data_IF_656886185213
#
_entry.id   IF_656886185213
#
_cell.length_a   1.000
_cell.length_b   1.000
_cell.length_c   1.000
_cell.angle_alpha   90.00
_cell.angle_beta   90.00
_cell.angle_gamma   90.00
#
_symmetry.space_group_name_H-M   'P 1'
#
loop_
_entity.id
_entity.type
_entity.pdbx_description
1 polymer ?
#
# COMPACT_ATOMS: atom_id res chain seq x y z
N UNK A 1 33.20 7.90 12.75
CA UNK A 1 34.77 7.53 12.98
C UNK A 1 35.18 6.69 14.10
N UNK A 2 36.28 5.77 13.59
CA UNK A 2 36.40 4.72 14.94
C UNK A 2 36.80 5.25 15.52
N UNK A 3 36.37 4.93 17.22
CA UNK A 3 36.99 5.27 18.76
C UNK A 3 38.38 5.13 18.58
N UNK A 4 38.80 3.96 18.81
CA UNK A 4 39.90 3.12 18.35
C UNK A 4 40.54 3.23 16.83
N UNK A 5 41.80 3.06 16.95
CA UNK A 5 42.83 2.97 15.88
C UNK A 5 42.37 1.30 15.59
N UNK A 6 41.39 1.23 14.35
CA UNK A 6 41.46 -0.29 13.97
C UNK A 6 43.22 -0.92 13.55
N UNK A 7 43.09 -2.17 14.15
CA UNK A 7 44.10 -2.97 13.38
C UNK A 7 44.58 -3.27 11.82
N UNK A 8 45.47 -3.35 11.79
CA UNK A 8 46.06 -3.27 10.53
C UNK A 8 45.78 -4.54 9.78
N UNK A 9 45.68 -5.69 10.81
CA UNK A 9 45.06 -7.35 10.18
C UNK A 9 43.64 -6.82 10.04
N UNK A 10 42.75 -5.48 9.97
CA UNK A 10 41.29 -5.76 9.34
C UNK A 10 41.42 -4.63 8.60
N UNK A 11 42.15 -3.98 8.11
CA UNK A 11 42.18 -2.78 6.80
C UNK A 11 42.90 -3.68 5.50
N UNK A 12 41.41 -3.73 4.75
CA UNK A 12 41.91 -4.06 3.35
C UNK A 12 42.44 -3.33 2.24
N UNK A 13 43.78 -4.44 1.78
CA UNK A 13 44.84 -3.78 1.29
C UNK A 13 44.36 -3.46 -0.15
N UNK A 14 42.87 -3.48 -0.98
CA UNK A 14 42.55 -2.72 -1.96
C UNK A 14 42.03 -1.82 -1.95
N UNK A 15 41.05 -1.29 -0.55
CA UNK A 15 40.21 -0.09 -0.78
C UNK A 15 41.41 0.67 0.59
N UNK A 16 41.57 0.35 1.17
CA UNK A 16 42.69 0.74 2.45
C UNK A 16 41.98 1.84 3.72
N UNK A 17 41.15 0.83 3.99
CA UNK A 17 39.52 1.04 4.93
C UNK A 17 39.66 -0.25 5.68
N UNK A 18 38.75 -0.51 6.87
CA UNK A 18 38.66 -1.44 7.75
C UNK A 18 37.55 -2.56 6.51
N UNK A 19 37.80 -3.71 6.55
CA UNK A 19 37.25 -4.46 5.92
C UNK A 19 35.89 -4.67 5.99
N UNK A 20 34.85 -4.65 5.24
CA UNK A 20 33.42 -4.38 4.59
C UNK A 20 32.84 -6.12 3.99
N UNK A 21 32.64 -6.70 4.90
CA UNK A 21 32.04 -8.18 4.78
C UNK A 21 33.28 -8.49 4.54
N UNK A 22 34.20 -9.25 5.08
CA UNK A 22 35.53 -10.00 4.70
C UNK A 22 35.45 -11.09 4.32
N UNK A 23 35.79 -11.52 3.15
CA UNK A 23 36.27 -12.85 2.33
C UNK A 23 37.57 -13.29 2.25
N UNK A 24 37.68 -14.28 2.53
CA UNK A 24 39.07 -15.21 2.19
C UNK A 24 39.42 -15.91 0.91
N UNK A 25 40.33 -15.86 0.58
CA UNK A 25 40.58 -16.38 -1.08
C UNK A 25 41.45 -17.76 -0.43
N UNK A 26 40.91 -18.88 -1.60
CA UNK A 26 42.07 -19.76 -1.51
C UNK A 26 43.45 -19.75 -0.80
N UNK A 27 44.39 -18.36 -1.30
CA UNK A 27 45.99 -18.37 -0.56
C UNK A 27 45.59 -17.25 0.92
N UNK A 28 44.42 -17.50 1.15
CA UNK A 28 44.23 -17.30 2.81
C UNK A 28 44.29 -15.88 3.26
N UNK A 29 44.83 -14.96 2.40
CA UNK A 29 44.36 -13.65 2.15
C UNK A 29 43.07 -12.95 2.03
N UNK A 30 42.51 -11.77 3.05
CA UNK A 30 41.57 -11.08 3.20
C UNK A 30 41.19 -9.66 2.67
N UNK A 31 39.76 -9.93 2.03
CA UNK A 31 39.38 -8.55 0.98
C UNK A 31 37.91 -8.40 1.97
N UNK A 32 37.55 -7.35 1.33
CA UNK A 32 36.10 -6.48 1.10
C UNK A 32 35.66 -7.54 0.34
N UNK A 33 34.66 -8.44 0.23
CA UNK A 33 33.77 -8.56 -0.74
C UNK A 33 33.63 -8.31 -2.26
N UNK A 34 33.42 -6.83 -2.05
CA UNK A 34 33.41 -5.61 -3.29
C UNK A 34 34.80 -5.76 -3.70
N UNK A 35 35.76 -5.08 -2.99
CA UNK A 35 36.66 -5.14 -3.50
C UNK A 35 37.48 -6.38 -4.26
N UNK A 36 37.41 -7.58 -3.73
CA UNK A 36 38.01 -8.19 -4.55
C UNK A 36 37.83 -8.88 -5.73
N UNK A 37 35.94 -8.67 -5.50
CA UNK A 37 35.39 -9.49 -6.83
C UNK A 37 35.50 -7.86 -7.94
N UNK A 38 35.71 -6.72 -7.56
CA UNK A 38 35.98 -5.87 -8.77
C UNK A 38 37.59 -5.65 -9.14
N UNK A 39 38.23 -6.42 -8.61
CA UNK A 39 39.82 -6.57 -8.87
C UNK A 39 39.54 -7.88 -9.70
N UNK A 40 39.33 -8.91 -9.27
CA UNK A 40 38.71 -9.88 -10.55
C UNK A 40 37.97 -9.78 -11.68
N UNK A 41 37.59 -8.84 -12.14
CA UNK A 41 37.42 -8.25 -13.67
C UNK A 41 38.29 -7.94 -14.60
N UNK A 42 39.56 -7.84 -13.57
CA UNK A 42 40.61 -7.59 -14.38
C UNK A 42 41.61 -8.13 -14.02
N UNK A 43 42.11 -8.77 -13.32
CA UNK A 43 43.28 -9.66 -13.30
C UNK A 43 42.85 -10.93 -11.95
N UNK A 44 42.63 -11.95 -12.38
CA UNK A 44 41.96 -13.58 -11.92
C UNK A 44 43.58 -14.05 -10.78
N UNK A 45 43.85 -12.99 -10.61
CA UNK A 45 45.24 -13.10 -9.17
C UNK A 45 45.44 -12.47 -7.98
N UNK A 46 45.57 -12.79 -6.96
CA UNK A 46 45.51 -12.23 -5.22
C UNK A 46 46.68 -10.80 -5.26
N UNK A 47 45.77 -9.85 -5.23
CA UNK A 47 46.60 -8.26 -5.25
C UNK A 47 48.06 -8.60 -3.89
N UNK A 48 47.99 -9.73 -3.29
CA UNK A 48 49.19 -9.61 -2.12
C UNK A 48 50.09 -10.73 -2.88
N UNK A 49 49.85 -12.08 -2.96
CA UNK A 49 50.65 -13.10 -3.76
C UNK A 49 50.80 -13.20 -4.97
N UNK A 50 49.68 -12.73 -5.80
CA UNK A 50 49.91 -12.83 -6.92
C UNK A 50 49.72 -14.51 -7.67
N UNK A 51 49.20 -15.32 -6.78
CA UNK A 51 48.48 -16.71 -7.08
C UNK A 51 47.22 -16.49 -7.28
N UNK A 52 46.81 -17.42 -8.22
CA UNK A 52 45.14 -17.23 -8.96
C UNK A 52 44.19 -17.16 -7.92
N UNK A 53 43.23 -16.95 -8.26
CA UNK A 53 41.90 -16.91 -7.53
C UNK A 53 40.99 -17.55 -8.40
N UNK A 54 40.11 -18.54 -7.87
CA UNK A 54 38.98 -18.88 -8.21
C UNK A 54 38.06 -18.37 -7.47
N UNK A 55 37.00 -17.80 -8.19
CA UNK A 55 35.63 -16.73 -7.17
C UNK A 55 34.90 -17.80 -6.32
N UNK A 56 35.24 -18.93 -6.68
CA UNK A 56 33.66 -19.95 -6.32
C UNK A 56 34.35 -20.77 -4.84
N UNK A 57 35.78 -20.13 -4.81
CA UNK A 57 36.86 -20.67 -3.87
C UNK A 57 36.75 -19.63 -2.85
N UNK A 58 36.02 -18.18 -2.78
CA UNK A 58 36.13 -17.36 -1.93
C UNK A 58 35.22 -17.23 -0.51
N UNK A 59 35.44 -17.54 0.74
CA UNK A 59 34.81 -18.00 1.51
C UNK A 59 34.39 -16.81 2.30
N UNK A 60 33.44 -16.31 2.11
CA UNK A 60 32.67 -14.86 3.91
C UNK A 60 33.16 -15.21 4.84
N UNK A 61 34.04 -14.52 5.35
CA UNK A 61 34.07 -14.67 7.35
C UNK A 61 33.24 -14.37 8.33
N UNK A 62 32.65 -14.83 8.71
CA UNK A 62 31.80 -14.49 9.52
C UNK A 62 31.76 -13.82 10.99
N UNK A 63 33.04 -14.82 11.21
CA UNK A 63 33.25 -14.15 12.66
C UNK A 63 34.38 -13.09 12.80
N UNK A 64 34.58 -12.71 11.85
CA UNK A 64 35.81 -11.64 11.83
C UNK A 64 33.97 -10.35 11.49
N UNK A 65 33.24 -10.72 10.44
CA UNK A 65 32.73 -9.64 10.12
C UNK A 65 31.49 -9.13 11.63
N UNK A 66 31.56 -10.17 12.47
CA UNK A 66 30.85 -9.94 14.01
C UNK A 66 32.14 -9.17 14.64
N UNK A 67 33.18 -9.56 14.50
CA UNK A 67 34.12 -8.55 15.37
C UNK A 67 33.97 -7.39 14.89
N UNK A 68 34.20 -6.96 13.61
CA UNK A 68 34.12 -5.53 13.16
C UNK A 68 33.04 -5.05 13.62
N UNK A 69 31.75 -5.86 12.93
CA UNK A 69 30.82 -4.86 13.87
C UNK A 69 30.61 -4.18 15.20
N UNK A 70 30.98 -4.78 16.03
CA UNK A 70 31.18 -4.55 17.45
C UNK A 70 32.21 -3.52 17.55
N UNK A 71 32.61 -2.91 16.87
CA UNK A 71 33.82 -1.94 17.16
C UNK A 71 33.23 -1.13 17.06
N UNK A 72 33.73 0.41 17.80
CA UNK A 72 32.71 1.01 18.31
C UNK A 72 33.36 2.69 17.33
N UNK A 73 32.15 2.99 17.02
CA UNK A 73 32.14 4.51 15.74
C UNK A 73 31.86 5.50 16.53
N UNK A 74 32.38 6.76 16.35
CA UNK A 74 31.40 7.94 16.48
C UNK A 74 30.58 8.34 15.82
N UNK A 75 29.15 8.98 15.28
CA UNK A 75 28.64 9.56 14.58
C UNK A 75 29.29 10.22 13.47
N UNK A 76 28.99 10.67 12.39
CA UNK A 76 29.02 11.18 11.45
C UNK A 76 28.90 12.81 11.52
N UNK A 77 27.91 12.99 12.42
CA UNK A 77 27.56 14.20 12.77
C UNK A 77 27.73 14.57 13.87
N UNK A 78 28.96 14.12 14.24
CA UNK A 78 29.62 15.00 15.98
C UNK A 78 30.15 16.22 15.49
N UNK A 79 30.66 16.88 14.17
CA UNK A 79 30.92 17.85 13.85
C UNK A 79 29.39 18.55 14.17
N UNK A 80 28.06 18.63 14.12
CA UNK A 80 26.88 19.30 13.92
C UNK A 80 26.37 18.60 15.43
N UNK A 81 27.36 18.42 16.56
CA UNK A 81 26.86 18.11 18.54
C UNK A 81 26.30 16.56 18.41
N UNK A 82 26.08 15.77 17.44
CA UNK A 82 26.13 14.44 18.16
C UNK A 82 26.69 13.60 18.79
N UNK A 83 27.17 13.16 20.01
CA UNK A 83 27.98 12.73 21.25
C UNK A 83 27.70 11.13 20.87
N UNK A 84 26.93 10.74 19.70
CA UNK A 84 27.26 9.15 20.25
C UNK A 84 28.04 8.86 19.41
N UNK A 85 28.47 7.71 20.92
CA UNK A 85 29.17 6.44 20.54
C UNK A 85 28.70 4.66 20.17
N UNK A 86 28.78 4.35 19.29
CA UNK A 86 27.78 3.40 18.99
C UNK A 86 28.94 1.95 18.77
N UNK A 87 28.16 0.72 18.23
CA UNK A 87 28.96 -0.43 17.22
C UNK A 87 28.65 -0.26 15.98
N UNK A 88 29.56 -0.16 14.87
CA UNK A 88 29.53 -0.02 13.43
C UNK A 88 28.36 -1.12 13.09
N UNK A 89 28.03 -2.03 13.91
CA UNK A 89 26.72 -3.15 13.01
C UNK A 89 25.73 -1.94 13.37
N UNK A 90 25.24 -1.41 14.26
CA UNK A 90 24.38 0.23 14.43
C UNK A 90 24.14 1.13 13.82
N UNK A 91 25.20 1.43 12.88
CA UNK A 91 25.59 2.83 12.22
C UNK A 91 24.14 3.09 11.23
N UNK A 92 23.35 2.19 10.83
CA UNK A 92 22.36 2.18 9.90
C UNK A 92 21.36 2.43 10.63
N UNK A 93 20.76 1.94 11.99
CA UNK A 93 19.89 2.17 12.84
C UNK A 93 20.08 3.61 13.31
N UNK A 94 21.24 4.47 13.69
CA UNK A 94 21.82 5.43 14.14
C UNK A 94 21.27 6.60 13.28
N UNK A 95 21.85 6.34 12.07
CA UNK A 95 21.59 7.10 11.30
C UNK A 95 20.15 7.35 10.63
N UNK A 96 19.54 6.73 10.94
CA UNK A 96 17.85 6.79 10.72
C UNK A 96 16.97 7.39 11.75
N UNK A 97 17.34 7.39 13.02
CA UNK A 97 16.72 8.30 14.20
C UNK A 97 18.02 9.37 14.55
N UNK A 98 18.84 9.74 13.86
CA UNK A 98 19.74 10.76 14.71
C UNK A 98 19.46 12.05 14.65
N UNK A 99 19.48 13.06 15.77
CA UNK A 99 18.49 13.95 15.66
C UNK A 99 19.15 15.45 15.19
N UNK A 100 20.58 14.51 15.10
CA UNK A 100 21.17 16.04 14.06
C UNK A 100 21.69 15.65 12.81
N UNK A 101 21.04 14.66 11.93
CA UNK A 101 21.29 14.49 10.63
C UNK A 101 20.35 15.33 9.86
N UNK A 102 20.79 15.98 8.95
CA UNK A 102 20.36 17.02 7.98
C UNK A 102 19.56 16.64 7.56
N UNK A 103 18.07 16.84 7.34
CA UNK A 103 16.79 16.32 6.52
C UNK A 103 16.27 17.24 5.66
N UNK A 104 15.93 17.01 4.67
CA UNK A 104 14.89 18.30 3.77
C UNK A 104 13.54 18.37 5.14
N UNK A 105 12.63 19.35 4.89
CA UNK A 105 11.88 19.84 5.66
C UNK A 105 10.71 19.10 4.34
N UNK A 106 9.95 17.93 5.46
CA UNK A 106 8.83 17.04 4.35
C UNK A 106 7.53 17.39 4.06
N UNK A 107 7.15 19.08 4.41
CA UNK A 107 5.96 19.35 3.63
C UNK A 107 6.67 19.88 2.56
N UNK A 108 5.51 19.60 1.39
CA UNK A 108 5.79 19.57 0.08
C UNK A 108 5.70 21.48 -0.74
N UNK A 109 7.16 22.00 -1.21
CA UNK A 109 6.94 23.55 -1.43
C UNK A 109 8.17 24.03 -0.39
N UNK A 110 8.23 22.94 0.34
CA UNK A 110 9.11 23.74 1.63
C UNK A 110 10.70 23.42 1.24
N UNK A 111 11.47 24.25 1.25
CA UNK A 111 12.77 23.73 0.64
C UNK A 111 14.23 23.80 2.08
N UNK A 112 13.74 23.88 3.12
CA UNK A 112 13.97 23.73 4.05
C UNK A 112 14.74 22.72 4.49
N UNK A 113 16.68 23.12 4.82
CA UNK A 113 17.16 22.19 5.72
C UNK A 113 17.65 22.25 6.49
N UNK A 114 17.42 21.18 8.09
CA UNK A 114 17.13 21.72 9.07
C UNK A 114 17.79 20.32 9.89
N UNK A 115 18.15 19.78 11.02
CA UNK A 115 18.07 18.88 12.37
C UNK A 115 17.08 18.53 12.30
N UNK A 116 16.98 16.81 12.38
CA UNK A 116 16.02 16.07 12.68
C UNK A 116 15.54 16.64 13.50
N UNK A 117 16.16 17.15 15.18
CA UNK A 117 15.89 17.68 16.15
C UNK A 117 14.97 18.84 15.85
N UNK A 118 15.28 19.25 14.96
CA UNK A 118 14.48 21.01 15.00
C UNK A 118 13.34 20.94 13.99
N UNK A 119 13.04 19.35 13.86
CA UNK A 119 11.44 19.67 13.05
C UNK A 119 10.19 20.03 13.37
N UNK A 120 9.94 19.48 14.35
CA UNK A 120 8.87 20.19 15.06
C UNK A 120 8.82 21.66 15.59
N UNK A 121 10.12 22.30 15.79
CA UNK A 121 9.85 23.46 16.03
C UNK A 121 9.63 24.31 14.86
N UNK A 122 10.02 23.90 13.70
CA UNK A 122 9.94 24.44 12.53
C UNK A 122 8.78 24.32 11.67
N UNK A 123 7.70 22.70 12.27
CA UNK A 123 6.84 22.79 11.68
C UNK A 123 5.32 23.66 12.37
N UNK A 124 5.31 24.55 13.38
CA UNK A 124 5.58 25.34 14.18
C UNK A 124 5.09 26.33 12.97
N UNK A 125 6.00 27.13 12.28
CA UNK A 125 6.17 27.96 12.26
C UNK A 125 6.24 27.75 10.43
N UNK A 126 6.46 26.78 9.50
CA UNK A 126 6.47 25.90 8.27
C UNK A 126 4.97 26.87 7.47
N UNK A 127 5.05 27.56 6.82
CA UNK A 127 4.11 27.98 6.08
C UNK A 127 3.41 27.21 5.13
N UNK A 128 4.20 25.98 4.71
CA UNK A 128 3.85 25.26 3.92
C UNK A 128 3.66 23.98 4.85
N UNK A 129 3.19 23.92 5.93
CA UNK A 129 2.74 22.77 7.19
C UNK A 129 0.98 22.87 6.92
N UNK A 130 1.07 21.69 5.88
CA UNK A 130 -0.57 20.73 6.14
C UNK A 130 -0.62 19.56 6.55
N UNK A 131 -1.20 19.05 7.60
CA UNK A 131 -1.59 17.76 7.78
C UNK A 131 -3.32 17.85 7.67
N UNK A 132 -3.83 16.38 7.83
CA UNK A 132 -5.32 15.64 7.95
C UNK A 132 -5.94 15.93 9.62
N UNK A 133 -6.45 16.40 9.84
CA UNK A 133 -7.45 16.66 10.97
C UNK A 133 -6.93 14.93 11.70
N UNK A 134 -6.62 15.29 12.71
CA UNK A 134 -6.06 14.32 13.78
C UNK A 134 -7.06 13.09 14.34
N UNK A 135 -8.33 14.28 14.42
CA UNK A 135 -9.72 13.54 14.90
C UNK A 135 -10.53 12.47 13.90
N UNK A 136 -9.44 12.32 12.57
CA UNK A 136 -10.29 11.82 11.57
C UNK A 136 -11.38 12.17 10.30
N UNK A 137 -11.84 13.49 10.23
CA UNK A 137 -12.42 14.52 9.62
C UNK A 137 -12.07 14.26 8.45
N UNK A 138 -10.98 14.19 7.85
CA UNK A 138 -10.02 14.08 6.69
C UNK A 138 -9.83 15.11 5.90
N UNK A 139 -10.56 16.66 6.94
CA UNK A 139 -9.92 17.97 6.51
C UNK A 139 -8.42 17.77 6.52
N UNK A 140 -7.96 18.79 5.68
CA UNK A 140 -6.52 19.19 5.90
C UNK A 140 -6.15 20.38 6.46
N UNK A 141 -5.47 20.25 7.51
CA UNK A 141 -5.46 21.99 8.20
C UNK A 141 -3.86 22.30 7.89
N UNK A 142 -4.26 23.87 7.94
CA UNK A 142 -2.63 24.39 7.74
C UNK A 142 -3.06 25.46 9.31
N UNK A 143 -1.29 26.06 9.70
CA UNK A 143 -1.38 27.09 10.18
C UNK A 143 -2.86 27.98 11.06
N UNK A 144 -3.14 28.57 9.99
CA UNK A 144 -4.41 29.24 9.55
C UNK A 144 -5.43 29.35 9.85
N UNK A 145 -6.38 27.44 9.45
CA UNK A 145 -7.38 26.65 9.71
C UNK A 145 -7.30 25.97 11.04
N UNK A 146 -6.39 25.58 11.19
CA UNK A 146 -6.47 24.92 12.78
C UNK A 146 -6.78 25.56 13.53
N UNK A 147 -7.03 26.65 13.86
CA UNK A 147 -7.59 26.95 14.92
C UNK A 147 -9.02 27.71 14.96
N UNK A 148 -9.56 27.43 14.14
CA UNK A 148 -10.93 27.37 13.80
C UNK A 148 -11.51 26.13 13.52
N UNK A 149 -11.07 25.45 13.08
CA UNK A 149 -11.61 23.62 12.80
C UNK A 149 -12.10 22.96 13.90
N UNK A 150 -13.51 23.06 13.98
CA UNK A 150 -14.20 22.37 14.71
C UNK A 150 -14.65 20.92 14.21
N UNK A 151 -13.86 19.55 14.24
CA UNK A 151 -14.35 18.05 13.51
C UNK A 151 -15.65 17.97 13.92
N UNK A 152 -15.92 17.87 15.65
CA UNK A 152 -17.03 17.52 15.71
C UNK A 152 -18.76 18.36 15.02
N UNK A 153 -18.51 19.58 15.05
CA UNK A 153 -19.34 20.28 14.17
C UNK A 153 -19.21 19.91 12.50
N UNK A 154 -18.31 19.57 11.75
CA UNK A 154 -18.41 19.21 10.82
C UNK A 154 -18.70 17.91 9.90
N UNK A 155 -18.36 17.26 10.75
CA UNK A 155 -19.00 15.91 10.81
C UNK A 155 -20.31 15.57 11.30
N UNK A 156 -20.97 16.25 12.43
CA UNK A 156 -22.59 16.15 12.63
C UNK A 156 -22.98 16.73 11.44
N UNK A 157 -22.63 18.22 10.62
CA UNK A 157 -22.94 18.53 9.53
C UNK A 157 -23.14 17.22 8.21
N UNK A 158 -21.96 17.00 8.26
CA UNK A 158 -21.66 15.93 7.06
C UNK A 158 -22.77 14.55 7.46
N UNK A 159 -23.00 14.21 8.62
CA UNK A 159 -24.12 12.89 9.01
C UNK A 159 -25.34 13.97 8.86
N UNK A 160 -25.85 15.05 9.28
CA UNK A 160 -27.36 15.55 8.79
C UNK A 160 -27.12 15.26 7.44
N UNK A 161 -26.62 16.20 6.73
CA UNK A 161 -26.74 16.13 5.44
C UNK A 161 -26.83 14.72 4.53
N UNK A 162 -25.92 13.56 5.43
CA UNK A 162 -26.28 12.16 4.58
C UNK A 162 -27.61 11.61 4.89
N UNK A 163 -28.38 11.94 6.23
CA UNK A 163 -29.10 11.43 6.24
C UNK A 163 -30.73 11.85 5.83
N UNK A 164 -30.52 13.44 6.13
CA UNK A 164 -31.72 14.08 5.39
C UNK A 164 -31.49 13.55 3.54
N UNK A 165 -30.26 13.68 3.10
CA UNK A 165 -30.30 12.94 2.02
C UNK A 165 -31.02 11.02 1.78
N UNK A 166 -30.56 10.52 2.41
CA UNK A 166 -31.43 8.75 2.66
C UNK A 166 -32.85 8.89 3.02
N UNK A 167 -33.34 9.81 4.01
CA UNK A 167 -34.37 10.63 3.78
C UNK A 167 -35.25 10.43 2.80
N UNK A 168 -35.19 11.57 1.87
CA UNK A 168 -35.64 12.12 0.28
C UNK A 168 -35.96 11.08 -0.18
N UNK A 169 -34.69 10.56 -0.66
CA UNK A 169 -34.13 8.85 -1.31
C UNK A 169 -35.93 8.00 -0.93
N UNK A 170 -35.56 7.77 0.16
CA UNK A 170 -36.99 6.94 1.03
C UNK A 170 -37.80 7.33 0.82
N UNK A 171 -38.42 8.33 0.66
CA UNK A 171 -39.65 9.12 0.59
C UNK A 171 -40.12 9.19 -0.87
N UNK A 172 -38.97 8.97 -1.54
CA UNK A 172 -38.88 9.18 -3.55
C UNK A 172 -39.35 7.93 -3.63
N UNK A 173 -38.74 6.79 -3.05
CA UNK A 173 -38.87 5.34 -3.82
C UNK A 173 -40.37 5.04 -2.84
N UNK A 174 -41.12 5.25 -1.71
CA UNK A 174 -42.19 5.26 -1.56
C UNK A 174 -43.06 5.70 -2.35
N UNK A 175 -43.28 7.07 -2.90
CA UNK A 175 -43.93 7.69 -3.58
C UNK A 175 -43.98 6.84 -5.07
N UNK A 176 -42.70 6.28 -5.51
CA UNK A 176 -42.64 5.41 -6.97
C UNK A 176 -43.25 4.28 -6.44
N UNK A 177 -43.32 3.22 -5.40
CA UNK A 177 -44.00 2.01 -4.75
C UNK A 177 -45.37 2.40 -4.67
N UNK A 178 -46.38 3.49 -4.42
CA UNK A 178 -47.31 3.33 -4.05
C UNK A 178 -48.04 3.58 -5.27
N UNK A 179 -47.06 4.30 -5.98
CA UNK A 179 -47.74 4.74 -8.03
C UNK A 179 -47.84 3.31 -8.44
N UNK A 180 -46.59 2.43 -8.71
CA UNK A 180 -46.58 1.05 -9.05
C UNK A 180 -48.02 -0.02 -8.34
N UNK A 181 -48.27 0.45 -6.88
CA UNK A 181 -49.09 -0.58 -6.68
C UNK A 181 -50.65 -0.16 -6.72
N UNK A 182 -50.84 1.14 -6.91
CA UNK A 182 -52.27 1.95 -7.76
C UNK A 182 -52.41 1.28 -9.12
N UNK A 183 -51.14 1.50 -10.21
CA UNK A 183 -51.18 0.93 -11.55
C UNK A 183 -51.27 -0.50 -11.50
N UNK A 184 -50.72 -1.58 -10.16
CA UNK A 184 -51.01 -3.04 -10.67
C UNK A 184 -52.03 -3.27 -9.80
N UNK A 185 -53.19 -2.59 -8.87
CA UNK A 185 -54.27 -2.65 -8.76
C UNK A 185 -55.29 -2.66 -9.76
N UNK A 186 -55.25 -1.18 -10.42
CA UNK A 186 -55.75 -0.78 -11.78
C UNK A 186 -56.21 -1.86 -12.66
N UNK A 187 -54.60 -2.55 -12.81
CA UNK A 187 -54.27 -3.59 -13.62
C UNK A 187 -55.27 -5.24 -13.74
N UNK A 188 -55.12 -5.27 -12.21
CA UNK A 188 -55.24 -6.74 -11.83
C UNK A 188 -57.24 -6.43 -11.97
N UNK A 189 -57.47 -5.04 -11.54
CA UNK A 189 -59.27 -5.30 -11.87
C UNK A 189 -59.75 -5.85 -13.16
N UNK A 190 -58.91 -4.39 -14.41
CA UNK A 190 -59.02 -4.54 -15.40
C UNK A 190 -58.72 -6.35 -15.95
N UNK A 191 -58.02 -7.30 -15.28
CA UNK A 191 -58.06 -8.44 -15.98
C UNK A 191 -58.65 -9.26 -15.21
N UNK A 192 -59.56 -8.91 -14.47
CA UNK A 192 -60.49 -9.75 -13.33
C UNK A 192 -61.76 -9.67 -14.49
N UNK A 193 -62.08 -8.50 -14.28
CA UNK A 193 -62.92 -7.65 -15.56
C UNK A 193 -62.92 -8.49 -17.10
N UNK A 194 -61.86 -8.79 -17.68
CA UNK A 194 -61.75 -9.42 -19.20
C UNK A 194 -62.56 -11.04 -19.20
N UNK A 195 -61.28 -11.76 -17.69
CA UNK A 195 -61.86 -13.03 -17.67
C UNK A 195 -62.93 -13.26 -17.21
N UNK A 196 -63.98 -12.26 -16.32
CA UNK A 196 -65.51 -12.71 -16.31
C UNK A 196 -65.82 -12.46 -17.16
N UNK A 197 -65.99 -11.57 -18.25
CA UNK A 197 -66.65 -11.43 -19.78
C UNK A 197 -66.12 -12.58 -20.63
N UNK A 198 -65.22 -13.36 -20.60
CA UNK A 198 -65.06 -14.57 -21.41
C UNK A 198 -65.40 -15.53 -20.54
N UNK A 199 -65.64 -15.69 -19.33
CA UNK A 199 -66.90 -17.13 -18.61
C UNK A 199 -67.90 -16.64 -19.39
N UNK A 200 -68.45 -15.43 -19.56
CA UNK A 200 -69.57 -15.35 -19.51
C UNK A 200 -70.22 -16.20 -21.25
N UNK A 201 -68.99 -16.09 -22.09
CA UNK A 201 -69.37 -16.57 -23.28
C UNK A 201 -69.25 -18.44 -23.45
N UNK A 202 -68.97 -19.06 -22.24
CA UNK A 202 -68.96 -20.52 -21.99
C UNK A 202 -70.14 -21.19 -21.72
N UNK A 203 -71.17 -20.16 -21.34
CA UNK A 203 -72.50 -21.04 -20.62
C UNK A 203 -73.44 -20.52 -21.84
N UNK A 204 -73.38 -21.40 -22.90
CA UNK A 204 -75.01 -21.67 -23.61
C UNK A 204 -75.03 -23.04 -23.82
N UNK A 205 -75.85 -23.72 -23.30
CA UNK A 205 -76.32 -24.98 -23.17
C UNK A 205 -76.65 -25.66 -24.94
N UNK A 206 -75.43 -26.53 -25.78
CA UNK A 206 -75.31 -26.64 -26.77
C UNK A 206 -76.04 -28.16 -26.48
N UNK A 207 -77.25 -28.31 -27.43
CA UNK A 207 -78.66 -29.30 -27.07
C UNK A 207 -77.71 -30.54 -28.09
N UNK A 208 -77.86 -31.71 -27.80
CA UNK A 208 -77.32 -33.21 -28.49
C UNK A 208 -78.31 -33.22 -29.56
N UNK A 209 -77.73 -33.55 -30.97
CA UNK A 209 -78.04 -34.57 -31.97
C UNK A 209 -76.31 -35.12 -32.11
N UNK A 210 -77.11 -36.41 -32.38
CA UNK A 210 -76.18 -37.55 -32.42
C UNK A 210 -75.77 -37.59 -34.14
N UNK A 211 -74.66 -38.79 -34.22
CA UNK A 211 -73.96 -39.96 -35.27
C UNK A 211 -74.64 -39.80 -36.34
N UNK A 212 -74.06 -40.33 -37.46
CA UNK A 212 -72.97 -41.07 -37.70
C UNK A 212 -71.99 -40.61 -38.93
N UNK A 213 -71.07 -41.09 -38.89
CA UNK A 213 -70.49 -41.63 -40.59
C UNK A 213 -69.11 -41.54 -40.78
N UNK A 214 -68.46 -42.86 -40.06
CA UNK A 214 -67.44 -43.16 -40.62
C UNK A 214 -66.20 -43.04 -41.99
N UNK A 215 -65.25 -43.26 -41.64
CA UNK A 215 -64.11 -44.18 -42.25
C UNK A 215 -62.65 -43.31 -42.89
N UNK A 216 -61.70 -43.66 -42.31
CA UNK A 216 -60.45 -43.82 -42.72
C UNK A 216 -59.36 -43.38 -43.60
N UNK A 217 -58.24 -42.99 -43.49
CA UNK A 217 -57.04 -43.32 -44.62
C UNK A 217 -55.99 -42.17 -43.94
N UNK A 218 -54.85 -43.11 -43.36
CA UNK A 218 -52.95 -42.53 -44.11
C UNK A 218 -52.64 -41.32 -44.09
N UNK A 219 -51.67 -41.68 -42.90
CA UNK A 219 -49.93 -41.44 -43.41
C UNK A 219 -49.36 -40.21 -43.75
N UNK A 220 -48.51 -39.87 -43.26
CA UNK A 220 -47.29 -39.19 -43.58
C UNK A 220 -46.82 -37.98 -42.56
N UNK A 221 -46.34 -37.94 -42.05
CA UNK A 221 -44.59 -38.41 -41.64
C UNK A 221 -43.82 -36.86 -41.43
N UNK A 222 -43.27 -36.92 -39.98
CA UNK A 222 -41.69 -36.61 -39.93
C UNK A 222 -41.73 -34.76 -40.24
N UNK A 223 -41.19 -34.13 -38.90
CA UNK A 223 -39.99 -33.71 -39.14
C UNK A 223 -39.58 -33.18 -37.81
N UNK A 224 -39.17 -33.40 -36.89
CA UNK A 224 -38.49 -32.84 -35.55
C UNK A 224 -37.70 -31.44 -35.33
N UNK A 225 -37.92 -30.48 -33.93
CA UNK A 225 -36.87 -30.02 -33.58
C UNK A 225 -35.93 -30.31 -33.09
#
# INVERSE_FOLDING_TARGET
MFVDTPDYDLICTICQGVLRCPVRAACHHIFCKKCILQWLKRQETCPCCRKPINPNLIFVMFKLSKSIGHMKIKCKNEIRGCADTFPLSEQYCHSMSCLYELIQCPYQGCRAQLLRRDLDTHAHHCEHWRQPCQMGCGTILSHSTQAQHNCYKQLRQEYEARQRNYRAIATALQRKMKRMQSTMAHMKRQISLICEGLEVMEDQPELEEEDPGERSGSSGNFINC
#
